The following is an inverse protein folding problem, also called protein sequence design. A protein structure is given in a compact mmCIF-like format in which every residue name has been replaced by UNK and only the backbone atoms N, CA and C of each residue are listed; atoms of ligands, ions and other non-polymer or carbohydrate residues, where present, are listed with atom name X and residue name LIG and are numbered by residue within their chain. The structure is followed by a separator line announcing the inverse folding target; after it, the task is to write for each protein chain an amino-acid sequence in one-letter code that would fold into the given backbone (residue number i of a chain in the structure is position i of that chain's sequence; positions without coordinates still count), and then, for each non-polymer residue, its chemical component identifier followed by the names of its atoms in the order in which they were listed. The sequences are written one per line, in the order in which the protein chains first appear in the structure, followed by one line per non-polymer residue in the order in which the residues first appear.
data_IF_516971864723
#
_entry.id   IF_516971864723
#
_cell.length_a   1.000
_cell.length_b   1.000
_cell.length_c   1.000
_cell.angle_alpha   90.00
_cell.angle_beta   90.00
_cell.angle_gamma   90.00
#
_symmetry.space_group_name_H-M   'P 1'
#
loop_
_entity.id
_entity.type
_entity.pdbx_description
1 polymer ?
#
# COMPACT_ATOMS: atom_id res chain seq x y z
N UNK A 1 -1.61 11.28 20.78
CA UNK A 1 -0.27 10.07 20.48
C UNK A 1 0.02 9.06 20.38
N UNK A 2 -0.87 7.59 20.37
CA UNK A 2 -0.84 7.00 19.58
C UNK A 2 -0.89 6.99 18.18
N UNK A 3 -2.42 8.00 17.57
CA UNK A 3 -2.95 7.79 16.51
C UNK A 3 -1.67 8.82 15.65
N UNK A 4 -0.53 9.60 15.58
CA UNK A 4 0.24 10.15 15.29
C UNK A 4 1.63 8.93 14.88
N UNK A 5 1.57 8.24 15.95
CA UNK A 5 2.51 7.27 15.66
C UNK A 5 2.18 6.28 14.18
N UNK A 6 1.04 5.51 14.63
CA UNK A 6 0.18 4.23 13.61
C UNK A 6 0.19 5.40 12.11
N UNK A 7 -0.34 6.95 12.17
CA UNK A 7 -0.29 7.80 10.58
C UNK A 7 1.23 7.59 10.06
N UNK A 8 2.14 7.80 11.09
CA UNK A 8 3.93 8.02 11.07
C UNK A 8 4.12 6.55 10.30
N UNK A 9 3.70 5.54 10.57
CA UNK A 9 3.92 4.47 10.56
C UNK A 9 2.99 3.83 9.03
N UNK A 10 2.01 4.42 8.70
CA UNK A 10 1.42 4.13 7.68
C UNK A 10 2.06 5.18 6.22
N UNK A 11 2.96 6.62 6.42
CA UNK A 11 3.29 7.24 6.04
C UNK A 11 4.48 6.15 5.42
N UNK A 12 5.47 5.97 6.11
CA UNK A 12 6.47 5.25 6.09
C UNK A 12 6.36 3.79 5.33
N UNK A 13 5.55 3.22 5.47
CA UNK A 13 4.84 2.25 5.00
C UNK A 13 4.52 2.43 3.28
N UNK A 14 3.61 3.63 3.16
CA UNK A 14 3.46 4.14 1.72
C UNK A 14 5.24 4.78 0.99
N UNK A 15 5.91 4.81 1.63
CA UNK A 15 7.35 4.95 0.71
C UNK A 15 8.11 3.78 0.89
N UNK A 16 8.00 2.71 1.68
CA UNK A 16 8.36 1.73 1.65
C UNK A 16 8.11 0.32 0.34
N UNK A 17 7.18 1.35 -0.11
CA UNK A 17 6.37 0.03 -1.03
C UNK A 17 5.66 1.54 -2.06
N UNK A 18 6.04 2.43 -3.22
CA UNK A 18 5.25 2.85 -3.92
C UNK A 18 4.79 2.29 -5.04
N UNK A 19 3.70 3.26 -5.02
CA UNK A 19 3.20 3.04 -6.26
C UNK A 19 3.48 3.99 -7.55
N UNK A 20 3.29 3.18 -8.79
CA UNK A 20 3.68 3.95 -9.53
C UNK A 20 2.91 5.53 -9.99
N UNK A 21 2.00 5.04 -9.76
CA UNK A 21 1.49 6.91 -9.59
C UNK A 21 0.61 6.76 -8.84
N UNK A 22 1.15 8.01 -7.71
CA UNK A 22 0.55 8.60 -7.00
C UNK A 22 -0.33 9.98 -7.23
N UNK A 23 -1.66 10.21 -6.35
CA UNK A 23 -2.56 11.61 -6.42
C UNK A 23 -2.90 11.52 -4.73
N UNK A 24 -2.86 13.14 -4.49
CA UNK A 24 -3.24 13.66 -3.55
C UNK A 24 -4.88 14.07 -3.61
N UNK A 25 -5.86 13.70 -2.51
CA UNK A 25 -7.58 14.43 -2.98
C UNK A 25 -7.50 14.52 -1.29
N UNK A 26 -8.02 15.38 -1.62
CA UNK A 26 -8.41 16.31 -0.02
C UNK A 26 -8.01 15.18 1.59
N UNK A 27 -6.42 15.04 1.42
CA UNK A 27 -6.37 14.68 2.52
C UNK A 27 -5.55 13.37 2.21
N UNK A 28 -6.19 12.25 1.20
CA UNK A 28 -5.95 11.19 1.03
C UNK A 28 -5.30 10.72 0.08
N UNK A 29 -4.55 9.55 -0.33
CA UNK A 29 -3.78 9.15 -1.23
C UNK A 29 -3.56 8.13 -1.56
N UNK A 30 -4.31 8.50 -3.22
CA UNK A 30 -4.50 7.38 -4.02
C UNK A 30 -3.64 7.02 -4.42
N UNK A 31 -3.09 5.84 -4.66
CA UNK A 31 -2.01 4.89 -5.21
C UNK A 31 -2.14 3.90 -6.36
N UNK A 32 -1.84 3.70 -7.59
CA UNK A 32 -1.87 3.09 -8.68
C UNK A 32 -0.65 2.51 -9.44
N UNK A 33 -0.93 1.23 -10.01
CA UNK A 33 0.45 0.22 -10.45
C UNK A 33 -0.07 -0.71 -10.61
N UNK A 34 -1.19 -0.37 -11.89
CA UNK A 34 -1.48 -1.35 -13.12
C UNK A 34 -2.42 -2.72 -12.24
N UNK A 35 -3.28 -2.58 -11.47
CA UNK A 35 -3.53 -3.49 -10.48
C UNK A 35 -2.65 -4.55 -10.07
N UNK A 36 -1.47 -4.04 -9.93
CA UNK A 36 -0.44 -5.08 -9.03
C UNK A 36 -0.37 -5.07 -7.93
N UNK A 37 -1.14 -5.80 -6.71
CA UNK A 37 -0.93 -5.90 -5.68
C UNK A 37 -1.85 -4.48 -5.02
N UNK A 38 -3.16 -5.16 -4.25
CA UNK A 38 -3.52 -3.82 -3.64
C UNK A 38 -2.93 -3.04 -2.16
N UNK A 39 -1.76 -3.19 -1.99
CA UNK A 39 -0.91 -2.42 -1.15
C UNK A 39 -0.08 -1.44 -2.40
N UNK A 40 0.05 -1.34 -3.73
CA UNK A 40 0.35 -0.29 -4.41
C UNK A 40 -0.85 0.17 -5.20
N UNK A 41 -2.34 0.06 -5.01
CA UNK A 41 -3.52 -0.04 -5.97
C UNK A 41 -4.37 0.25 -4.85
N UNK A 42 -4.19 1.31 -4.09
CA UNK A 42 -5.04 1.09 -2.82
C UNK A 42 -5.80 3.14 -2.62
N UNK A 43 -6.72 3.58 -2.04
CA UNK A 43 -6.80 4.77 -1.47
C UNK A 43 -6.48 4.54 -0.08
N UNK A 44 -5.65 5.61 0.47
CA UNK A 44 -5.38 5.71 1.95
C UNK A 44 -5.36 6.85 2.67
N UNK A 45 -6.41 6.72 3.46
CA UNK A 45 -6.97 7.83 4.35
C UNK A 45 -5.72 8.29 5.28
N UNK A 46 -4.96 9.30 4.96
CA UNK A 46 -3.96 9.58 5.68
C UNK A 46 -3.93 11.07 6.95
N UNK A 47 -5.04 11.48 6.13
CA UNK A 47 -5.07 12.84 7.03
C UNK A 47 -7.04 13.38 6.62
N UNK A 48 -7.41 13.85 7.54
CA UNK A 48 -8.96 14.33 7.46
C UNK A 48 -8.99 15.88 6.00
N UNK A 49 -10.28 15.65 5.76
CA UNK A 49 -10.41 16.70 4.30
C UNK A 49 -11.57 17.55 5.01
N UNK A 50 -11.94 18.26 3.93
CA UNK A 50 -13.13 19.12 4.07
C UNK A 50 -14.17 18.46 3.22
N UNK A 51 -13.88 17.98 1.82
CA UNK A 51 -14.81 16.91 1.55
C UNK A 51 -15.49 15.77 2.12
N UNK A 52 -17.01 15.51 2.08
CA UNK A 52 -18.20 14.55 3.17
C UNK A 52 -17.39 12.92 2.25
N UNK A 53 -17.90 12.25 3.12
CA UNK A 53 -16.42 10.80 2.71
C UNK A 53 -17.59 10.24 1.97
N UNK A 54 -19.00 10.46 1.03
CA UNK A 54 -19.75 9.93 0.42
C UNK A 54 -19.08 10.49 -0.75
N UNK A 55 -19.27 12.20 -0.89
CA UNK A 55 -18.45 11.96 -2.20
C UNK A 55 -16.67 11.90 -2.53
N UNK A 56 -16.01 11.68 -1.28
CA UNK A 56 -15.01 11.03 -2.03
C UNK A 56 -14.53 9.75 -2.36
N UNK A 57 -15.55 8.79 -1.68
CA UNK A 57 -15.77 7.61 -2.15
C UNK A 57 -15.99 7.61 -3.76
N UNK A 58 -17.13 8.53 -4.68
CA UNK A 58 -17.37 8.89 -5.68
C UNK A 58 -16.79 8.86 -6.45
N UNK A 59 -15.95 10.34 -6.21
CA UNK A 59 -14.56 10.76 -6.78
C UNK A 59 -13.13 9.48 -6.73
N UNK A 60 -13.12 8.84 -5.62
CA UNK A 60 -12.00 7.91 -5.59
C UNK A 60 -12.08 6.60 -6.62
N UNK A 61 -13.79 6.18 -6.25
CA UNK A 61 -14.16 4.89 -7.56
C UNK A 61 -14.48 5.31 -8.92
N UNK A 62 -14.46 6.06 -9.47
CA UNK A 62 -14.82 7.21 -10.54
C UNK A 62 -12.87 6.71 -11.46
N UNK A 63 -12.16 7.28 -10.23
CA UNK A 63 -10.61 7.48 -10.78
C UNK A 63 -10.20 6.12 -11.05
N UNK A 64 -10.29 5.06 -10.38
CA UNK A 64 -9.84 3.87 -10.74
C UNK A 64 -10.89 3.04 -11.63
N UNK A 65 -11.88 3.62 -11.88
CA UNK A 65 -12.73 3.25 -12.65
C UNK A 65 -12.10 3.46 -14.05
N UNK A 66 -11.61 4.80 -14.42
CA UNK A 66 -10.99 5.17 -15.66
C UNK A 66 -9.97 5.20 -15.94
N UNK A 67 -9.12 4.03 -15.18
CA UNK A 67 -8.15 3.05 -14.86
C UNK A 67 -8.18 1.46 -15.21
N UNK A 68 -9.64 1.48 -15.42
CA UNK A 68 -9.66 0.12 -15.46
C UNK A 68 -9.82 -1.18 -14.33
N UNK A 69 -9.78 -0.14 -13.28
CA UNK A 69 -9.21 -0.74 -11.80
C UNK A 69 -10.39 -0.79 -10.96
N UNK A 70 -10.30 -2.02 -10.22
CA UNK A 70 -10.90 -1.59 -8.94
C UNK A 70 -11.20 -0.77 -7.72
N UNK A 71 -11.64 -0.08 -7.23
CA UNK A 71 -11.33 0.90 -6.43
C UNK A 71 -11.12 0.20 -4.65
N UNK A 72 -9.59 0.62 -4.17
CA UNK A 72 -9.50 -0.69 -2.86
C UNK A 72 -9.53 0.90 -1.90
N UNK A 73 -10.17 0.38 -0.35
CA UNK A 73 -9.76 1.23 0.27
C UNK A 73 -9.09 0.55 1.40
N UNK A 74 -8.40 1.33 1.85
CA UNK A 74 -7.25 1.17 2.80
C UNK A 74 -8.08 1.65 4.27
N UNK A 75 -8.54 1.03 5.36
CA UNK A 75 -9.05 1.20 6.48
C UNK A 75 -8.32 0.51 7.29
N UNK A 76 -8.09 1.66 8.66
CA UNK A 76 -7.28 1.41 9.43
C UNK A 76 -8.50 1.92 11.26
N UNK A 77 -9.24 1.16 11.68
CA UNK A 77 -10.04 2.15 12.76
C UNK A 77 -9.44 2.59 14.02
N UNK A 78 -8.43 1.83 14.23
CA UNK A 78 -7.57 2.41 15.05
C UNK A 78 -7.04 4.17 14.74
N UNK A 79 -7.21 4.66 13.92
CA UNK A 79 -6.75 5.75 13.75
C UNK A 79 -7.72 7.06 13.64
N UNK A 80 -9.04 7.00 13.35
CA UNK A 80 -10.05 8.05 13.96
C UNK A 80 -11.02 7.21 13.68
N UNK A 81 -12.10 7.88 14.28
CA UNK A 81 -13.34 7.73 13.83
C UNK A 81 -14.07 7.60 12.76
N UNK A 82 -13.29 8.83 12.08
CA UNK A 82 -13.69 8.80 10.43
C UNK A 82 -13.20 7.63 9.34
N UNK A 83 -12.15 6.72 9.71
CA UNK A 83 -12.12 5.64 9.37
C UNK A 83 -13.36 4.27 10.02
N UNK A 84 -13.82 4.61 11.09
CA UNK A 84 -14.60 3.72 10.68
C UNK A 84 -15.92 4.16 10.36
N UNK A 85 -16.37 4.94 10.35
CA UNK A 85 -17.35 5.61 9.38
C UNK A 85 -17.57 5.41 8.07
N UNK A 86 -16.12 5.62 7.48
CA UNK A 86 -15.73 5.00 6.05
C UNK A 86 -16.37 3.45 5.81
N UNK A 87 -15.58 2.55 6.92
CA UNK A 87 -15.55 1.44 7.03
C UNK A 87 -17.11 0.76 6.65
N UNK A 88 -18.29 1.36 7.45
CA UNK A 88 -19.74 1.28 7.66
C UNK A 88 -20.07 1.60 6.25
N UNK A 89 -19.67 3.28 5.60
CA UNK A 89 -20.14 3.71 4.44
C UNK A 89 -20.11 2.72 2.99
N UNK A 90 -18.43 2.46 3.20
CA UNK A 90 -18.50 1.14 2.67
C UNK A 90 -19.00 -0.27 2.48
N UNK A 91 -18.99 -0.96 3.15
CA UNK A 91 -20.39 -2.07 3.79
C UNK A 91 -21.61 -1.98 3.39
N UNK A 92 -21.90 -0.57 3.53
CA UNK A 92 -23.42 -0.15 2.78
C UNK A 92 -23.10 -0.04 1.44
N UNK A 93 -22.25 0.28 0.59
CA UNK A 93 -22.17 0.36 -0.64
C UNK A 93 -21.81 -1.34 -1.28
N UNK A 94 -21.87 -2.18 -0.80
CA UNK A 94 -21.18 -3.44 -1.11
C UNK A 94 -19.82 -3.80 -1.22
N UNK A 95 -19.43 -3.12 -0.40
CA UNK A 95 -17.33 -3.46 -0.39
C UNK A 95 -17.36 -4.80 0.59
N UNK A 96 -16.31 -5.86 0.00
CA UNK A 96 -16.09 -6.92 1.39
C UNK A 96 -14.36 -6.33 1.82
N UNK A 97 -14.25 -7.04 2.57
CA UNK A 97 -13.23 -7.04 3.25
C UNK A 97 -12.05 -8.09 2.64
N UNK A 98 -11.25 -7.88 2.00
CA UNK A 98 -10.41 -8.67 1.22
C UNK A 98 -8.84 -9.07 1.42
N UNK A 99 -8.77 -8.38 2.78
CA UNK A 99 -6.83 -8.71 3.20
C UNK A 99 -6.41 -7.83 4.51
N UNK A 100 -7.13 -8.76 5.46
CA UNK A 100 -7.48 -8.35 6.75
C UNK A 100 -5.98 -8.63 7.23
N UNK A 101 -4.99 -7.41 8.09
CA UNK A 101 -3.30 -7.25 8.00
C UNK A 101 -3.62 -7.09 9.12
N UNK A 102 -2.90 -7.41 10.06
CA UNK A 102 -2.01 -6.89 11.48
C UNK A 102 -0.62 -6.54 11.08
N UNK A 103 -0.62 -5.25 11.37
CA UNK A 103 1.14 -4.54 11.15
C UNK A 103 1.78 -4.82 12.73
N UNK A 104 2.89 -5.38 12.50
CA UNK A 104 4.00 -5.52 13.86
C UNK A 104 4.57 -4.42 14.00
N UNK A 105 5.14 -3.98 15.00
CA UNK A 105 6.20 -3.30 15.09
C UNK A 105 7.27 -4.14 15.72
N UNK A 106 9.54 -3.91 15.67
CA UNK A 106 10.28 -4.53 16.50
C UNK A 106 11.16 -3.33 16.51
N UNK A 107 11.46 -2.98 17.74
CA UNK A 107 12.38 -2.15 18.19
C UNK A 107 13.54 -2.81 18.26
N UNK A 108 14.37 -2.72 17.11
CA UNK A 108 15.91 -3.10 16.67
C UNK A 108 16.66 -2.30 17.56
N UNK A 109 16.78 -1.43 18.06
CA UNK A 109 18.04 -0.77 19.11
C UNK A 109 18.30 -1.30 20.34
N UNK A 110 17.83 -2.48 20.70
CA UNK A 110 18.40 -3.54 21.51
C UNK A 110 18.96 -4.82 21.08
N UNK A 111 18.85 -5.26 19.98
CA UNK A 111 18.98 -6.27 18.98
C UNK A 111 19.95 -6.39 18.37
N UNK A 112 20.82 -7.26 18.44
CA UNK A 112 22.26 -7.68 17.53
C UNK A 112 21.53 -8.86 16.89
N UNK A 113 21.50 -8.67 15.02
CA UNK A 113 21.43 -9.87 14.84
C UNK A 113 22.64 -10.53 13.96
N UNK A 114 23.07 -11.55 14.03
CA UNK A 114 24.05 -11.97 13.12
C UNK A 114 23.48 -12.12 12.11
N UNK A 115 24.98 -11.76 11.10
CA UNK A 115 24.61 -11.64 9.45
C UNK A 115 25.12 -12.76 8.97
N UNK A 116 24.14 -13.62 8.88
CA UNK A 116 24.90 -14.49 7.95
C UNK A 116 25.62 -14.84 6.91
N UNK A 117 26.28 -15.43 7.10
CA UNK A 117 27.90 -15.31 6.02
C UNK A 117 26.96 -15.81 4.57
N UNK A 118 26.00 -16.86 4.79
CA UNK A 118 25.22 -17.11 3.31
C UNK A 118 24.40 -16.30 2.41
N UNK A 119 24.18 -14.71 3.19
CA UNK A 119 23.80 -14.07 2.85
C UNK A 119 24.05 -13.15 1.94
N UNK A 120 23.65 -12.78 0.73
CA UNK A 120 24.02 -12.03 -0.27
C UNK A 120 23.46 -10.46 -0.07
N UNK A 121 23.84 -9.40 -0.27
CA UNK A 121 23.63 -8.22 -0.44
C UNK A 121 23.76 -7.39 -1.85
N UNK A 122 22.32 -6.81 -2.32
CA UNK A 122 22.34 -6.44 -3.58
C UNK A 122 21.48 -5.23 -3.78
N UNK A 123 22.23 -3.84 -3.77
CA UNK A 123 21.97 -2.53 -4.23
C UNK A 123 20.71 -2.40 -5.33
N UNK A 124 20.46 -3.90 -6.56
CA UNK A 124 19.38 -4.06 -7.18
C UNK A 124 18.91 -5.27 -7.18
N UNK A 125 17.84 -5.49 -7.29
CA UNK A 125 17.54 -7.14 -8.10
C UNK A 125 18.06 -8.05 -9.23
N UNK A 126 19.00 -8.59 -9.45
CA UNK A 126 19.68 -9.06 -10.34
C UNK A 126 18.26 -10.01 -10.90
N UNK A 127 18.46 -10.19 -12.50
CA UNK A 127 17.22 -11.03 -13.49
C UNK A 127 17.14 -12.30 -12.87
N UNK A 128 18.33 -13.25 -11.94
CA UNK A 128 18.18 -14.72 -11.59
C UNK A 128 17.29 -14.20 -10.14
N UNK A 129 17.23 -13.67 -9.52
CA UNK A 129 16.59 -12.84 -8.41
C UNK A 129 15.31 -12.77 -8.46
N UNK A 130 15.19 -11.77 -9.41
CA UNK A 130 13.55 -11.20 -10.15
C UNK A 130 12.86 -12.67 -10.58
N UNK A 131 13.43 -13.82 -11.37
CA UNK A 131 13.08 -14.74 -11.82
C UNK A 131 12.63 -15.72 -10.29
N UNK A 132 13.58 -15.92 -9.68
CA UNK A 132 12.92 -16.68 -8.35
C UNK A 132 12.35 -16.41 -7.99
N UNK A 133 12.04 -15.00 -7.46
CA UNK A 133 10.89 -13.83 -6.81
C UNK A 133 9.61 -14.66 -7.38
N UNK A 134 9.89 -14.04 -8.70
CA UNK A 134 8.12 -14.05 -9.89
C UNK A 134 7.61 -15.65 -9.54
N UNK A 135 9.17 -16.73 -9.47
CA UNK A 135 8.47 -18.27 -9.65
C UNK A 135 7.38 -18.76 -7.86
N UNK A 136 8.63 -17.92 -7.32
CA UNK A 136 7.88 -17.56 -5.51
C UNK A 136 6.62 -17.43 -5.47
N UNK A 137 6.40 -16.20 -5.91
CA UNK A 137 5.07 -15.79 -5.81
C UNK A 137 4.23 -16.36 -6.80
N UNK A 138 4.54 -17.11 -7.67
CA UNK A 138 3.55 -18.00 -9.04
C UNK A 138 2.82 -16.56 -9.77
N UNK A 139 3.73 -15.28 -9.85
CA UNK A 139 3.72 -14.61 -10.62
C UNK A 139 4.16 -14.32 -12.34
N UNK A 140 2.73 -14.78 -13.10
CA UNK A 140 3.27 -15.13 -14.61
C UNK A 140 2.73 -14.26 -15.45
N UNK A 141 1.91 -13.39 -15.21
CA UNK A 141 1.64 -12.47 -15.76
C UNK A 141 2.96 -11.50 -16.07
N UNK A 142 2.75 -11.00 -17.43
CA UNK A 142 4.34 -10.08 -17.70
C UNK A 142 3.82 -8.65 -17.69
N UNK A 143 2.54 -8.14 -17.34
CA UNK A 143 1.90 -6.90 -17.24
C UNK A 143 2.62 -6.49 -15.27
N UNK A 144 2.26 -7.80 -14.78
CA UNK A 144 2.61 -7.96 -13.34
C UNK A 144 3.71 -7.64 -12.90
N UNK A 145 4.53 -8.56 -13.64
CA UNK A 145 5.94 -8.58 -13.17
C UNK A 145 7.08 -7.36 -13.90
N UNK A 146 6.75 -6.65 -14.79
CA UNK A 146 6.93 -5.45 -15.00
C UNK A 146 6.56 -4.03 -13.86
N UNK A 147 5.47 -4.27 -14.02
CA UNK A 147 4.78 -3.19 -12.76
C UNK A 147 5.39 -3.86 -11.47
N UNK A 148 5.81 -4.89 -10.98
CA UNK A 148 6.81 -5.43 -9.63
C UNK A 148 8.12 -4.50 -9.67
N UNK A 149 8.99 -4.78 -10.91
CA UNK A 149 10.32 -4.14 -11.25
C UNK A 149 10.02 -2.76 -11.42
N UNK A 150 9.27 -2.44 -12.13
CA UNK A 150 9.20 -0.56 -11.47
C UNK A 150 8.84 -0.20 -10.13
N UNK A 151 8.08 -0.87 -9.37
CA UNK A 151 7.55 -0.49 -7.65
C UNK A 151 9.10 -0.70 -7.25
N UNK A 152 9.92 -1.81 -7.64
CA UNK A 152 11.19 -2.36 -6.92
C UNK A 152 12.52 -0.98 -7.33
N UNK A 153 12.31 -0.22 -8.86
CA UNK A 153 13.42 0.44 -9.00
C UNK A 153 12.99 2.47 -8.65
N UNK A 154 11.96 1.68 -7.74
CA UNK A 154 11.34 3.45 -7.12
C UNK A 154 11.69 3.05 -5.67
N UNK A 155 11.50 1.96 -5.04
CA UNK A 155 12.08 2.34 -3.65
C UNK A 155 13.45 2.83 -3.67
N UNK A 156 13.69 3.99 -2.79
CA UNK A 156 14.44 5.24 -2.36
C UNK A 156 15.17 4.01 -1.48
N UNK A 157 16.90 4.06 -1.44
CA UNK A 157 17.76 4.14 -0.49
C UNK A 157 17.91 5.26 0.57
N UNK A 158 17.55 4.98 1.86
CA UNK A 158 17.24 6.07 2.67
C UNK A 158 19.01 5.61 3.55
#
# INVERSE_FOLDING_TARGET
MKNNKIRQIEELSLNAHPGIKTELYDGWVLRFANGYTNRANSVNMLYGGSVNLEEKIEVCQSRYFLQGLSSVFKIIPELSEEHKKMDLLLEARGYEIVTPTDLMILDLSKKEFPIEESCVFCDFPEDEWLESYFDFEHCTNPVSQNTAKQIMSLIQDD
#
